data_IF_549932165088
#
_entry.id   IF_549932165088
#
_cell.length_a   1.000
_cell.length_b   1.000
_cell.length_c   1.000
_cell.angle_alpha   90.00
_cell.angle_beta   90.00
_cell.angle_gamma   90.00
#
_symmetry.space_group_name_H-M   'P 1'
#
loop_
_entity.id
_entity.type
_entity.pdbx_description
1 polymer ?
#
# COMPACT_ATOMS: atom_id res chain seq x y z
N UNK A 1 14.68 -15.29 9.86
CA UNK A 1 13.15 -15.38 9.54
C UNK A 1 12.59 -15.14 8.21
N UNK A 2 11.84 -15.54 7.73
CA UNK A 2 11.42 -15.66 5.87
C UNK A 2 10.14 -14.73 6.26
N UNK A 3 10.05 -13.80 5.29
CA UNK A 3 8.92 -12.47 4.92
C UNK A 3 8.61 -13.20 3.45
N UNK A 4 7.06 -13.22 3.65
CA UNK A 4 6.47 -13.17 2.48
C UNK A 4 7.42 -12.40 1.08
N UNK A 5 7.12 -13.36 -0.20
CA UNK A 5 7.93 -12.69 -1.62
C UNK A 5 6.91 -12.16 -1.86
N UNK A 6 5.46 -12.36 -2.07
CA UNK A 6 4.36 -11.79 -2.71
C UNK A 6 3.18 -12.15 -1.64
N UNK A 7 2.04 -11.45 -2.45
CA UNK A 7 0.52 -11.35 -1.88
C UNK A 7 0.40 -12.84 -1.81
N UNK A 8 -0.36 -13.52 -1.01
CA UNK A 8 -1.07 -14.57 -1.02
C UNK A 8 -2.35 -14.94 -1.83
N UNK A 9 -2.23 -15.30 -3.17
CA UNK A 9 -3.20 -15.49 -3.85
C UNK A 9 -4.46 -16.33 -3.69
N UNK A 10 -4.49 -17.15 -2.66
CA UNK A 10 -4.88 -18.51 -2.15
C UNK A 10 -6.00 -17.21 -1.15
N UNK A 11 -5.74 -16.53 -0.44
CA UNK A 11 -6.18 -15.47 0.59
C UNK A 11 -7.83 -15.46 0.47
N UNK A 12 -8.78 -15.44 1.31
CA UNK A 12 -10.37 -15.81 0.95
C UNK A 12 -10.58 -14.00 0.12
N UNK A 13 -9.99 -12.80 0.70
CA UNK A 13 -9.89 -11.79 -0.23
C UNK A 13 -8.40 -11.45 -0.62
N UNK A 14 -8.50 -10.81 -2.17
CA UNK A 14 -7.17 -10.63 -3.28
C UNK A 14 -7.91 -9.40 -3.62
N UNK A 15 -8.03 -8.39 -3.67
CA UNK A 15 -7.69 -6.76 -4.21
C UNK A 15 -6.45 -6.55 -5.38
N UNK A 16 -7.31 -6.08 -6.10
CA UNK A 16 -6.54 -5.65 -7.45
C UNK A 16 -6.58 -4.75 -8.27
N UNK A 17 -6.21 -3.51 -8.27
CA UNK A 17 -6.19 -2.08 -8.86
C UNK A 17 -4.75 -1.63 -9.10
N UNK A 18 -5.35 -0.98 -10.77
CA UNK A 18 -4.29 0.23 -10.86
C UNK A 18 -4.84 1.25 -11.38
N UNK A 19 -4.01 2.21 -12.07
CA UNK A 19 -4.24 3.34 -12.03
C UNK A 19 -3.18 3.90 -12.82
N UNK A 20 -3.27 4.98 -14.11
CA UNK A 20 -2.70 5.76 -14.56
C UNK A 20 -2.19 7.39 -14.33
N UNK A 21 -1.00 7.61 -14.11
CA UNK A 21 -0.87 8.96 -13.69
C UNK A 21 0.09 9.40 -14.42
N UNK A 22 0.05 10.82 -14.82
CA UNK A 22 0.87 12.05 -15.52
C UNK A 22 1.53 12.16 -15.01
N UNK A 23 2.40 11.92 -14.03
CA UNK A 23 3.53 12.40 -13.40
C UNK A 23 5.24 11.22 -13.76
N UNK A 24 5.96 11.60 -13.09
CA UNK A 24 7.60 11.27 -13.10
C UNK A 24 7.34 10.03 -12.76
N UNK A 25 8.38 8.70 -12.81
CA UNK A 25 8.32 7.39 -11.98
C UNK A 25 8.99 7.77 -10.29
N UNK A 26 10.08 8.82 -10.88
CA UNK A 26 10.99 9.06 -9.65
C UNK A 26 9.73 9.86 -7.91
N UNK A 27 8.99 10.73 -9.46
CA UNK A 27 8.08 11.16 -8.08
C UNK A 27 6.98 10.85 -7.47
N UNK A 28 6.38 9.41 -8.45
CA UNK A 28 5.37 8.64 -7.89
C UNK A 28 6.15 7.84 -6.59
N UNK A 29 7.26 7.30 -7.06
CA UNK A 29 8.00 6.35 -6.28
C UNK A 29 8.36 6.83 -4.64
N UNK A 30 8.26 8.45 -4.59
CA UNK A 30 8.86 9.03 -3.74
C UNK A 30 7.80 9.08 -2.91
N UNK A 31 6.98 9.67 -3.25
CA UNK A 31 5.55 9.78 -2.95
C UNK A 31 4.92 8.98 -2.19
N UNK A 32 5.11 7.70 -2.64
CA UNK A 32 4.64 6.35 -1.89
C UNK A 32 5.98 5.59 -0.69
N UNK A 33 7.18 5.81 -0.91
CA UNK A 33 7.68 5.40 -0.26
C UNK A 33 8.27 6.50 0.97
N UNK A 34 8.11 7.60 1.14
CA UNK A 34 8.49 8.53 1.96
C UNK A 34 6.89 8.36 2.65
N UNK A 35 7.19 7.07 3.75
CA UNK A 35 5.70 6.67 3.98
C UNK A 35 5.27 7.83 5.44
N UNK A 36 6.23 8.70 6.07
CA UNK A 36 6.12 9.70 7.33
C UNK A 36 4.72 11.10 6.22
N UNK A 37 5.16 10.79 5.32
CA UNK A 37 4.68 11.90 4.24
C UNK A 37 3.01 11.74 4.09
N UNK A 38 2.47 10.10 4.34
CA UNK A 38 0.87 9.81 3.77
C UNK A 38 -0.03 10.60 4.59
N UNK A 39 -0.01 10.87 5.66
CA UNK A 39 -0.91 11.57 5.47
C UNK A 39 -1.33 13.16 4.99
N UNK A 40 -0.35 13.69 4.51
CA UNK A 40 -0.35 14.97 4.07
C UNK A 40 -0.95 14.53 2.31
N UNK A 41 -1.23 13.51 1.68
CA UNK A 41 -1.83 13.42 0.60
C UNK A 41 -2.88 12.38 0.75
N UNK A 42 -2.63 11.08 1.46
CA UNK A 42 -3.56 10.21 2.34
C UNK A 42 -4.58 10.68 2.76
N UNK A 43 -5.99 11.33 3.05
CA UNK A 43 -6.46 12.05 4.21
C UNK A 43 -6.84 10.70 5.20
N UNK A 44 -7.61 9.76 4.58
CA UNK A 44 -7.89 8.38 5.38
C UNK A 44 -6.60 8.06 6.57
N UNK A 45 -6.07 8.91 6.27
CA UNK A 45 -4.33 8.13 7.11
C UNK A 45 -4.19 9.13 7.86
N UNK A 46 -4.32 9.22 9.35
CA UNK A 46 -4.01 10.04 10.27
C UNK A 46 -2.48 10.68 10.52
N UNK A 47 -1.94 9.20 10.98
CA UNK A 47 -0.85 9.55 11.16
C UNK A 47 0.28 8.13 10.59
N UNK A 48 1.34 8.37 10.08
CA UNK A 48 2.23 7.37 9.72
C UNK A 48 3.49 7.78 10.59
N UNK A 49 4.50 6.53 10.73
CA UNK A 49 6.23 7.05 11.60
C UNK A 49 6.86 5.68 10.66
N UNK A 50 7.79 5.87 10.72
CA UNK A 50 9.10 4.71 9.79
C UNK A 50 9.88 4.43 11.07
N UNK A 51 9.82 3.72 11.65
CA UNK A 51 11.00 3.01 12.27
C UNK A 51 12.32 2.36 11.29
N UNK A 52 13.49 3.29 10.70
CA UNK A 52 14.34 2.52 9.76
C UNK A 52 14.07 3.21 8.60
N UNK A 53 15.45 2.31 8.05
CA UNK A 53 15.38 2.56 6.35
C UNK A 53 14.29 2.36 5.89
N UNK A 54 14.04 2.63 4.82
CA UNK A 54 12.60 2.17 3.67
C UNK A 54 14.18 0.60 3.08
N UNK A 55 13.23 -0.66 3.72
CA UNK A 55 14.65 -1.48 3.52
C UNK A 55 13.73 -2.65 3.94
N UNK A 56 13.72 -3.63 3.60
CA UNK A 56 13.23 -5.25 4.15
C UNK A 56 13.85 -5.37 5.85
N UNK A 57 12.13 -5.70 6.79
CA UNK A 57 12.60 -5.89 8.22
C UNK A 57 12.26 -4.56 8.86
N UNK A 58 12.25 -3.14 8.25
CA UNK A 58 11.90 -1.79 9.00
C UNK A 58 10.67 -2.21 9.21
N UNK A 59 10.14 -1.43 10.37
CA UNK A 59 8.56 -1.01 10.32
C UNK A 59 8.30 -0.12 10.67
N UNK A 60 6.76 0.48 10.37
CA UNK A 60 6.16 1.72 10.81
C UNK A 60 4.73 1.38 11.02
N UNK A 61 4.56 2.25 11.69
CA UNK A 61 3.47 2.45 12.49
C UNK A 61 2.11 3.99 12.11
N UNK A 62 0.81 2.99 11.60
CA UNK A 62 0.35 4.22 11.09
C UNK A 62 -1.46 4.37 11.33
N UNK A 63 -1.88 5.19 11.50
CA UNK A 63 -3.39 5.19 11.54
C UNK A 63 -4.55 5.18 10.65
N UNK A 64 -5.84 4.42 10.21
CA UNK A 64 -6.17 4.83 9.54
C UNK A 64 -7.79 4.21 10.11
N UNK A 65 -8.74 5.08 9.69
CA UNK A 65 -10.23 4.69 10.48
C UNK A 65 -10.60 4.13 12.21
N UNK A 66 -9.90 4.49 12.40
CA UNK A 66 -9.48 4.38 13.86
C UNK A 66 -8.68 3.61 14.46
N UNK A 67 -8.05 3.08 13.72
CA UNK A 67 -7.14 1.63 13.69
C UNK A 67 -5.98 2.13 13.47
N UNK A 68 -5.10 1.64 14.78
CA UNK A 68 -3.52 1.49 14.60
C UNK A 68 -3.13 0.97 14.04
N UNK A 69 -2.21 0.65 13.13
CA UNK A 69 -1.20 -0.63 12.88
C UNK A 69 -0.17 -0.71 12.79
N UNK A 70 0.54 -1.46 12.87
CA UNK A 70 2.33 -1.97 13.01
C UNK A 70 2.44 -3.00 11.26
N UNK A 71 3.03 -2.04 10.54
CA UNK A 71 2.99 -2.83 9.31
C UNK A 71 4.88 -3.31 9.23
N UNK A 72 4.94 -4.56 9.23
CA UNK A 72 6.55 -4.87 8.24
C UNK A 72 7.15 -4.66 6.90
N UNK A 73 8.20 -3.66 6.29
CA UNK A 73 8.39 -4.03 5.26
C UNK A 73 9.12 -5.51 4.41
N UNK A 74 8.43 -6.09 4.23
CA UNK A 74 9.12 -7.41 3.27
C UNK A 74 10.27 -7.35 2.07
N UNK A 75 9.55 -6.25 1.49
CA UNK A 75 10.76 -6.56 -0.06
C UNK A 75 10.75 -4.62 -0.68
N UNK A 76 11.94 -4.56 -1.05
CA UNK A 76 11.73 -3.31 -1.89
C UNK A 76 12.83 -3.69 -2.95
N UNK A 77 12.30 -2.96 -4.25
CA UNK A 77 13.33 -3.48 -5.45
C UNK A 77 12.71 -2.01 -5.66
N UNK A 78 14.29 -1.18 -5.82
CA UNK A 78 14.02 -0.17 -5.70
C UNK A 78 14.64 -0.14 -7.49
N UNK A 79 15.04 -0.61 -8.48
CA UNK A 79 15.25 -0.77 -9.76
C UNK A 79 14.05 -1.08 -10.92
N UNK A 80 13.28 -2.05 -10.09
CA UNK A 80 11.91 -2.49 -10.51
C UNK A 80 10.32 -1.59 -9.63
N UNK A 81 10.98 -0.43 -8.94
CA UNK A 81 10.28 0.06 -8.43
C UNK A 81 8.66 -0.87 -7.75
N UNK A 82 9.16 -1.82 -7.19
CA UNK A 82 8.40 -2.52 -6.11
C UNK A 82 8.36 -2.62 -4.41
N UNK A 83 7.12 -2.44 -4.02
CA UNK A 83 7.40 -2.21 -2.25
C UNK A 83 6.15 -3.42 -1.71
N UNK A 84 6.75 -4.61 -1.16
CA UNK A 84 5.53 -5.24 -0.53
C UNK A 84 6.12 -5.03 1.17
N UNK A 85 4.81 -4.94 1.65
CA UNK A 85 4.34 -4.46 3.13
C UNK A 85 3.42 -5.69 3.86
N UNK A 86 3.00 -5.82 4.87
CA UNK A 86 2.20 -6.21 5.84
C UNK A 86 2.72 -6.61 7.26
N UNK A 87 1.89 -7.45 6.85
CA UNK A 87 1.86 -7.85 8.79
C UNK A 87 0.65 -8.27 9.31
N UNK A 88 0.71 -8.65 10.98
CA UNK A 88 -1.61 -9.09 11.25
C UNK A 88 -1.37 -8.02 12.33
N UNK A 89 -2.25 -7.32 12.17
CA UNK A 89 -3.21 -6.72 12.55
C UNK A 89 -4.77 -6.64 12.70
N UNK A 90 -5.30 -6.87 13.96
CA UNK A 90 -6.49 -6.84 14.63
C UNK A 90 -6.94 -8.11 13.66
N UNK A 91 -6.18 -9.10 13.74
CA UNK A 91 -6.65 -10.53 13.77
C UNK A 91 -7.04 -10.77 12.36
N UNK A 92 -6.45 -9.65 11.71
CA UNK A 92 -6.20 -9.80 9.85
C UNK A 92 -4.36 -10.28 8.95
N UNK A 93 -4.18 -11.06 8.81
CA UNK A 93 -3.14 -11.76 8.40
C UNK A 93 -2.79 -10.74 7.06
N UNK A 94 -2.61 -9.62 6.83
CA UNK A 94 -2.78 -8.88 5.30
C UNK A 94 -1.20 -8.20 4.69
N UNK A 95 -1.07 -8.79 3.13
CA UNK A 95 0.23 -8.80 2.73
C UNK A 95 -0.09 -7.89 1.20
N UNK A 96 0.85 -6.79 1.09
CA UNK A 96 0.38 -5.43 0.16
C UNK A 96 1.52 -4.94 -0.56
N UNK A 97 1.03 -5.42 -1.89
CA UNK A 97 1.80 -5.10 -3.14
C UNK A 97 1.53 -3.88 -3.59
N UNK A 98 2.60 -3.08 -3.86
CA UNK A 98 2.48 -1.78 -4.70
C UNK A 98 3.54 -1.99 -6.04
N UNK A 99 3.32 -1.61 -6.84
CA UNK A 99 4.40 -1.76 -8.29
C UNK A 99 4.13 -0.51 -9.01
N UNK A 100 4.78 0.16 -9.90
CA UNK A 100 5.43 1.39 -10.46
C UNK A 100 5.94 0.82 -12.04
N UNK A 101 5.52 1.17 -12.76
CA UNK A 101 5.76 0.99 -14.78
C UNK A 101 5.39 2.31 -15.38
N UNK A 102 6.54 2.27 -15.90
CA UNK A 102 6.54 3.12 -17.18
C UNK A 102 5.50 2.96 -18.02
N UNK A 103 4.59 3.74 -18.40
CA UNK A 103 3.91 3.69 -20.08
C UNK A 103 4.08 4.76 -20.72
N UNK A 104 4.94 5.04 -21.54
CA UNK A 104 4.90 6.04 -22.35
C UNK A 104 5.32 7.13 -21.65
N UNK A 105 4.63 8.36 -21.17
CA UNK A 105 5.03 9.61 -20.46
C UNK A 105 4.25 9.12 -19.49
N UNK A 106 3.49 8.43 -19.24
CA UNK A 106 3.26 7.87 -17.67
C UNK A 106 3.20 7.39 -16.73
N UNK A 107 2.67 7.03 -15.63
CA UNK A 107 2.96 5.57 -14.89
C UNK A 107 1.59 4.93 -14.16
N UNK A 108 2.02 3.76 -14.68
CA UNK A 108 0.75 2.47 -14.19
C UNK A 108 1.04 2.06 -12.71
N UNK A 109 0.35 2.39 -11.81
CA UNK A 109 0.50 2.14 -10.35
C UNK A 109 -0.09 0.81 -10.26
N UNK A 110 -0.20 -0.51 -9.86
CA UNK A 110 -0.84 -1.21 -9.48
C UNK A 110 -0.41 -1.74 -8.23
N UNK A 111 -2.14 -1.81 -7.53
CA UNK A 111 -1.82 -1.92 -5.78
C UNK A 111 -2.50 -3.62 -5.50
N UNK A 112 -1.73 -5.01 -4.95
CA UNK A 112 -2.76 -5.87 -4.96
C UNK A 112 -2.61 -6.42 -3.21
N UNK A 113 -3.66 -6.90 -2.59
CA UNK A 113 -3.24 -6.86 -1.04
C UNK A 113 -4.28 -8.27 -0.83
N UNK A 114 -3.96 -8.76 -0.07
CA UNK A 114 -4.46 -10.52 0.09
C UNK A 114 -4.83 -10.34 2.13
N UNK A 115 -5.91 -10.50 2.60
CA UNK A 115 -6.43 -10.65 3.80
C UNK A 115 -6.65 -11.96 3.64
N UNK A 116 -6.52 -12.66 4.96
CA UNK A 116 -6.89 -13.69 5.64
C UNK A 116 -6.93 -13.39 7.45
N UNK A 117 -7.74 -14.30 7.73
CA UNK A 117 -7.92 -14.47 9.49
C UNK A 117 -9.48 -15.02 9.66
N UNK A 118 -9.77 -14.52 10.78
CA UNK A 118 -11.29 -14.90 11.47
C UNK A 118 -11.76 -14.01 10.99
N UNK A 119 -11.55 -12.26 11.17
CA UNK A 119 -12.85 -11.51 10.90
C UNK A 119 -12.70 -11.62 9.19
N UNK A 120 -12.06 -12.27 8.36
CA UNK A 120 -12.30 -12.58 6.96
C UNK A 120 -12.96 -13.24 7.24
N UNK A 121 -12.81 -14.50 7.78
CA UNK A 121 -14.04 -15.63 7.32
C UNK A 121 -15.80 -15.16 7.94
N UNK A 122 -15.66 -14.02 9.06
CA UNK A 122 -17.12 -13.84 9.76
C UNK A 122 -17.80 -12.82 9.36
N UNK A 123 -16.94 -12.02 7.95
CA UNK A 123 -17.62 -11.11 7.34
C UNK A 123 -17.10 -10.56 5.79
N UNK A 124 -16.68 -11.91 5.18
CA UNK A 124 -15.55 -11.94 4.05
C UNK A 124 -16.49 -10.33 2.92
N UNK A 125 -17.81 -10.69 2.61
CA UNK A 125 -18.43 -9.60 1.61
C UNK A 125 -17.97 -8.30 1.81
N UNK A 126 -18.59 -8.13 3.10
CA UNK A 126 -18.22 -6.40 3.43
C UNK A 126 -16.72 -6.33 3.89
N UNK A 127 -15.91 -7.01 3.80
CA UNK A 127 -14.64 -6.54 4.35
C UNK A 127 -13.95 -6.62 2.82
N UNK A 128 -14.01 -7.26 2.12
CA UNK A 128 -13.67 -7.65 0.51
C UNK A 128 -14.13 -6.24 0.16
N UNK A 129 -15.68 -5.45 0.45
CA UNK A 129 -16.12 -4.18 -0.60
C UNK A 129 -15.26 -2.73 0.21
N UNK A 130 -15.16 -3.04 1.30
CA UNK A 130 -13.83 -2.14 2.39
C UNK A 130 -12.90 -1.88 1.98
N UNK A 131 -11.92 -3.13 1.15
CA UNK A 131 -10.57 -3.20 0.89
C UNK A 131 -10.89 -2.68 -0.43
N UNK A 132 -11.70 -2.86 -1.73
CA UNK A 132 -11.75 -2.01 -3.44
C UNK A 132 -11.93 -1.09 -2.69
N UNK A 133 -12.71 -0.55 -2.08
CA UNK A 133 -12.76 1.26 -2.04
C UNK A 133 -11.65 1.91 -1.39
N UNK A 134 -10.82 1.00 -0.46
CA UNK A 134 -9.90 1.70 0.34
C UNK A 134 -8.82 1.73 -0.42
N UNK A 135 -7.96 0.79 -1.29
CA UNK A 135 -7.27 0.55 -2.44
C UNK A 135 -7.44 1.71 -3.85
N UNK A 136 -9.11 1.83 -4.18
CA UNK A 136 -9.06 2.94 -5.20
C UNK A 136 -9.58 4.37 -4.22
N UNK A 137 -9.21 4.46 -2.90
CA UNK A 137 -9.25 5.55 -2.29
C UNK A 137 -7.45 5.94 -2.09
N UNK A 138 -6.36 5.25 -1.94
CA UNK A 138 -4.94 4.77 -2.27
C UNK A 138 -4.89 5.85 -3.48
N UNK A 139 -5.03 4.79 -4.85
CA UNK A 139 -4.81 4.83 -5.74
C UNK A 139 -5.16 6.59 -6.51
N UNK A 140 -6.47 7.10 -5.91
CA UNK A 140 -6.77 7.97 -6.28
C UNK A 140 -6.00 9.25 -5.85
N UNK A 141 -5.68 9.18 -4.30
CA UNK A 141 -5.08 9.96 -3.59
C UNK A 141 -3.59 10.45 -4.15
N UNK A 142 -2.74 9.26 -4.37
CA UNK A 142 -1.29 9.43 -5.25
C UNK A 142 -1.85 9.94 -6.58
N UNK A 143 -2.53 9.83 -7.37
CA UNK A 143 -2.79 10.66 -8.39
C UNK A 143 -2.99 11.90 -8.41
N UNK A 144 -4.06 12.48 -7.29
CA UNK A 144 -3.70 13.71 -7.15
C UNK A 144 -2.36 14.27 -6.76
N UNK A 145 -2.12 13.62 -5.90
CA UNK A 145 -0.96 14.48 -5.29
C UNK A 145 0.37 14.63 -6.20
N UNK A 146 0.23 13.73 -7.13
CA UNK A 146 1.37 13.70 -8.20
C UNK A 146 1.25 14.44 -9.34
N UNK A 147 0.12 14.40 -9.81
CA UNK A 147 -0.04 15.57 -10.71
C UNK A 147 -0.54 16.91 -9.75
N UNK A 148 -0.76 17.39 -8.93
CA UNK A 148 -1.15 18.01 -8.63
C UNK A 148 0.36 19.42 -9.17
N UNK A 149 0.25 20.66 -9.41
CA UNK A 149 1.52 21.04 -9.79
C UNK A 149 2.25 21.06 -8.89
N UNK A 150 3.52 20.84 -9.27
CA UNK A 150 4.69 20.92 -8.54
C UNK A 150 5.20 22.22 -9.14
N UNK A 151 5.83 22.65 -7.89
CA UNK A 151 6.96 23.60 -8.38
C UNK A 151 8.24 24.00 -7.57
#
# INVERSE_FOLDING_TARGET
MTYPTAIDENAPIVADHSIRIAASLERVWHLHTDIASWPAWQHAITEARLDGPIAPGSTFHWATAGLTIDSTIYAVDAERHRILWGGPAHGITGVHEWTFTEDGDDIVVRTRESWAGAPIDADRDNLAAALDDSLASWLDALKKAAETATQ
#
